data_IF_423455914798
#
_entry.id   IF_423455914798
#
_cell.length_a   1.000
_cell.length_b   1.000
_cell.length_c   1.000
_cell.angle_alpha   90.00
_cell.angle_beta   90.00
_cell.angle_gamma   90.00
#
_symmetry.space_group_name_H-M   'P 1'
#
loop_
_entity.id
_entity.type
_entity.pdbx_description
1 polymer ?
#
# COMPACT_ATOMS: atom_id res chain seq x y z
N UNK A 1 18.75 1.39 -14.65
CA UNK A 1 18.02 2.31 -13.35
C UNK A 1 17.65 1.43 -11.99
N UNK A 2 18.23 2.15 -11.55
CA UNK A 2 17.79 1.61 -9.82
C UNK A 2 16.71 1.58 -9.46
N UNK A 3 15.37 0.87 -9.25
CA UNK A 3 13.91 0.78 -8.61
C UNK A 3 14.10 1.17 -7.22
N UNK A 4 13.73 2.53 -6.71
CA UNK A 4 14.20 3.48 -5.93
C UNK A 4 12.29 2.78 -4.88
N UNK A 5 12.38 2.22 -3.90
CA UNK A 5 11.00 2.36 -3.17
C UNK A 5 10.21 3.92 -2.62
N UNK A 6 8.70 4.06 -2.79
CA UNK A 6 8.20 4.96 -2.47
C UNK A 6 6.98 5.16 -2.21
N UNK A 7 6.64 6.24 -1.70
CA UNK A 7 5.23 6.32 -1.22
C UNK A 7 4.34 6.60 -2.45
N UNK A 8 3.08 5.89 -2.26
CA UNK A 8 2.39 6.24 -3.34
C UNK A 8 0.79 6.89 -3.11
N UNK A 9 0.48 6.34 -2.03
CA UNK A 9 -0.81 7.22 -1.24
C UNK A 9 -0.08 7.18 0.70
N UNK A 10 -0.99 8.01 1.26
CA UNK A 10 -1.31 8.38 2.44
C UNK A 10 -2.37 8.35 3.02
N UNK A 11 -3.19 7.64 3.73
CA UNK A 11 -4.42 7.13 4.66
C UNK A 11 -4.22 7.20 6.32
N UNK A 12 -4.43 8.97 6.60
CA UNK A 12 -4.77 9.13 7.87
C UNK A 12 -2.95 8.01 8.61
N UNK A 13 -2.69 7.06 9.43
CA UNK A 13 -1.13 6.85 9.56
C UNK A 13 -1.18 5.78 8.88
N UNK A 14 -1.58 5.11 7.94
CA UNK A 14 -1.20 4.31 6.55
C UNK A 14 -0.62 5.29 5.93
N UNK A 15 0.70 4.45 5.52
CA UNK A 15 1.87 4.75 4.09
C UNK A 15 1.51 3.36 3.02
N UNK A 16 0.81 3.69 1.90
CA UNK A 16 1.00 2.85 0.51
C UNK A 16 2.13 2.79 -0.10
N UNK A 17 3.19 1.73 0.31
CA UNK A 17 4.39 2.06 -0.50
C UNK A 17 4.74 1.17 -1.55
N UNK A 18 5.27 1.59 -2.72
CA UNK A 18 5.66 0.54 -3.47
C UNK A 18 7.33 0.37 -3.69
N UNK A 19 7.75 -0.96 -3.58
CA UNK A 19 8.91 -1.52 -3.24
C UNK A 19 9.15 -1.38 -4.79
N UNK A 20 11.01 -1.36 -4.75
CA UNK A 20 11.78 -1.36 -6.06
C UNK A 20 11.42 -2.65 -6.67
N UNK A 21 10.91 -4.01 -6.21
CA UNK A 21 10.66 -5.23 -6.91
C UNK A 21 8.67 -5.16 -7.73
N UNK A 22 8.04 -3.80 -7.38
CA UNK A 22 7.07 -3.62 -8.07
C UNK A 22 5.41 -3.81 -7.16
N UNK A 23 6.25 -4.50 -5.79
CA UNK A 23 4.85 -5.17 -4.78
C UNK A 23 4.76 -3.82 -4.36
N UNK A 24 3.63 -3.87 -3.55
CA UNK A 24 2.94 -2.84 -2.82
C UNK A 24 2.20 -3.07 -1.23
N UNK A 25 2.82 -2.86 -0.44
CA UNK A 25 2.57 -2.65 0.53
C UNK A 25 2.10 -1.61 1.76
N UNK A 26 1.13 -2.02 2.61
CA UNK A 26 0.67 -0.85 3.56
C UNK A 26 1.45 -1.23 5.01
N UNK A 27 2.51 0.19 5.34
CA UNK A 27 3.45 0.43 6.76
C UNK A 27 1.89 1.45 7.73
N UNK A 28 2.14 0.94 8.94
CA UNK A 28 1.56 2.12 9.70
C UNK A 28 0.10 2.28 9.48
N UNK A 29 -0.45 2.88 10.45
CA UNK A 29 -2.08 2.98 10.63
C UNK A 29 -2.60 2.47 11.70
N UNK A 30 -4.02 2.32 11.63
CA UNK A 30 -4.76 1.63 12.52
C UNK A 30 -5.58 0.53 11.94
N UNK A 31 -6.45 0.41 12.24
CA UNK A 31 -7.76 -0.84 11.67
C UNK A 31 -8.35 0.08 10.49
N UNK A 32 -8.80 1.28 10.57
CA UNK A 32 -9.64 2.16 9.44
C UNK A 32 -8.52 2.64 8.58
N UNK A 33 -7.67 3.46 8.83
CA UNK A 33 -6.70 3.75 8.29
C UNK A 33 -6.27 3.11 7.00
N UNK A 34 -5.99 1.54 7.47
CA UNK A 34 -5.71 0.22 6.28
C UNK A 34 -7.11 -0.63 5.32
N UNK A 35 -8.46 0.00 5.91
CA UNK A 35 -9.49 0.13 5.16
C UNK A 35 -9.50 0.68 4.84
N UNK A 36 -9.18 1.89 4.72
CA UNK A 36 -9.51 2.81 3.50
C UNK A 36 -8.52 2.34 2.44
N UNK A 37 -7.52 2.51 2.87
CA UNK A 37 -5.79 1.80 1.73
C UNK A 37 -6.77 0.95 0.97
N UNK A 38 -7.23 -0.19 1.44
CA UNK A 38 -7.45 -1.47 0.87
C UNK A 38 -8.22 -1.66 0.08
N UNK A 39 -9.85 0.01 -0.03
CA UNK A 39 -10.40 -0.02 -0.41
C UNK A 39 -10.34 1.30 -1.75
N UNK A 40 -9.40 2.18 -1.61
CA UNK A 40 -8.84 2.88 -2.27
C UNK A 40 -8.11 1.97 -3.54
N UNK A 41 -6.96 1.20 -2.98
CA UNK A 41 -6.26 0.48 -4.12
C UNK A 41 -6.95 -0.52 -4.60
N UNK A 42 -8.30 -0.90 -4.23
CA UNK A 42 -8.92 -2.02 -4.94
C UNK A 42 -9.67 -1.20 -6.47
N UNK A 43 -9.78 0.52 -6.15
CA UNK A 43 -10.45 0.74 -7.18
C UNK A 43 -9.47 1.76 -7.93
N UNK A 44 -8.24 2.00 -7.49
CA UNK A 44 -7.57 3.08 -8.39
C UNK A 44 -5.90 2.13 -8.60
N UNK A 45 -5.69 0.75 -8.13
CA UNK A 45 -4.59 0.25 -8.20
C UNK A 45 -4.69 -0.91 -8.36
N UNK A 46 -5.61 -1.52 -10.30
CA UNK A 46 -6.01 -2.76 -9.75
C UNK A 46 -4.38 -3.73 -10.11
N UNK A 47 -3.33 -3.51 -10.67
CA UNK A 47 -1.81 -4.00 -10.12
C UNK A 47 -1.84 -4.50 -8.72
N UNK A 48 -2.09 -3.78 -7.38
CA UNK A 48 -1.97 -3.98 -6.27
C UNK A 48 -2.27 -5.18 -5.58
N UNK A 49 -2.27 -6.15 -6.00
CA UNK A 49 -1.80 -7.36 -5.58
C UNK A 49 -1.61 -7.22 -3.77
N UNK A 50 -2.33 -6.27 -3.17
CA UNK A 50 -1.91 -6.13 -1.78
C UNK A 50 -1.88 -7.62 -0.88
N UNK A 51 -0.74 -7.95 -0.72
CA UNK A 51 -0.67 -9.23 -0.17
C UNK A 51 -1.03 -8.93 1.22
N UNK A 52 -2.15 -9.83 1.71
CA UNK A 52 -2.04 -9.88 2.91
C UNK A 52 -1.35 -10.70 3.79
N UNK A 53 -0.19 -10.01 4.77
CA UNK A 53 0.06 -10.79 5.37
C UNK A 53 -0.83 -11.56 6.56
N UNK A 54 -1.21 -12.25 6.45
CA UNK A 54 -1.36 -13.34 7.90
C UNK A 54 -0.35 -13.26 8.69
N UNK A 55 -0.16 -12.63 10.07
CA UNK A 55 0.57 -12.77 11.32
C UNK A 55 0.24 -13.81 12.06
#
# INVERSE_FOLDING_TARGET
>A
MLHTRRVVALFGQARLMREADGRFQLEGGNRHDRLAAIEWSSLFLPEAVLARRKH
#
